data_IF_388999186778
#
_entry.id   IF_388999186778
#
_cell.length_a   1.000
_cell.length_b   1.000
_cell.length_c   1.000
_cell.angle_alpha   90.00
_cell.angle_beta   90.00
_cell.angle_gamma   90.00
#
_symmetry.space_group_name_H-M   'P 1'
#
loop_
_entity.id
_entity.type
_entity.pdbx_description
1 polymer ?
#
# COMPACT_ATOMS: atom_id res chain seq x y z
N UNK A 1 66.03 -26.09 21.49
CA UNK A 1 64.89 -25.44 20.36
C UNK A 1 64.19 -26.32 19.77
N UNK A 2 63.29 -26.53 21.17
CA UNK A 2 61.73 -27.12 20.44
C UNK A 2 60.96 -25.69 19.77
N UNK A 3 60.87 -26.20 18.70
CA UNK A 3 59.75 -25.55 17.85
C UNK A 3 58.61 -25.59 17.93
N UNK A 4 57.76 -24.91 18.73
CA UNK A 4 56.85 -24.69 19.05
C UNK A 4 55.92 -24.28 17.57
N UNK A 5 55.01 -25.55 17.12
CA UNK A 5 54.49 -25.44 16.10
C UNK A 5 52.91 -24.53 16.49
N UNK A 6 52.69 -23.83 15.91
CA UNK A 6 51.47 -22.69 16.48
C UNK A 6 50.37 -23.26 15.02
N UNK A 7 49.58 -24.13 15.68
CA UNK A 7 48.40 -24.70 15.23
C UNK A 7 47.45 -23.49 15.16
N UNK A 8 47.72 -22.96 13.42
CA UNK A 8 46.83 -21.88 13.22
C UNK A 8 45.22 -22.60 13.09
N UNK A 9 44.28 -21.79 13.85
CA UNK A 9 42.71 -22.13 14.08
C UNK A 9 42.17 -22.62 12.65
N UNK A 10 41.47 -23.63 12.43
CA UNK A 10 40.51 -23.78 11.35
C UNK A 10 39.47 -22.56 11.55
N UNK A 11 39.56 -21.83 10.54
CA UNK A 11 38.70 -20.43 10.76
C UNK A 11 37.37 -21.65 10.06
N UNK A 12 36.52 -21.71 10.43
CA UNK A 12 35.38 -22.27 9.93
C UNK A 12 34.65 -21.80 8.76
N UNK A 13 34.38 -22.48 7.99
CA UNK A 13 34.03 -22.29 6.65
C UNK A 13 32.76 -20.83 7.56
N UNK A 14 32.53 -19.53 6.85
CA UNK A 14 30.99 -18.96 7.28
C UNK A 14 30.23 -19.58 6.49
N UNK A 15 28.94 -19.66 7.58
CA UNK A 15 28.22 -20.44 7.69
C UNK A 15 27.26 -19.89 7.11
N UNK A 16 26.63 -20.17 6.09
CA UNK A 16 25.47 -19.46 5.51
C UNK A 16 23.61 -19.92 6.31
N UNK A 17 23.97 -20.39 6.54
CA UNK A 17 22.82 -20.74 7.97
C UNK A 17 22.54 -20.35 9.02
N UNK A 18 23.82 -19.60 9.40
CA UNK A 18 24.41 -18.76 10.58
C UNK A 18 23.80 -17.45 10.00
N UNK A 19 23.83 -17.20 9.06
CA UNK A 19 23.68 -15.65 8.32
C UNK A 19 21.88 -15.81 8.56
N UNK A 20 20.86 -17.25 7.95
CA UNK A 20 19.69 -17.37 8.02
C UNK A 20 19.41 -17.32 8.98
N UNK A 21 19.76 -17.69 9.85
CA UNK A 21 19.43 -18.11 11.35
C UNK A 21 19.30 -16.54 12.29
N UNK A 22 20.40 -15.37 11.87
CA UNK A 22 20.35 -14.36 12.43
C UNK A 22 18.87 -13.75 11.46
N UNK A 23 19.13 -13.45 10.14
CA UNK A 23 17.46 -12.92 9.89
C UNK A 23 16.27 -13.32 10.81
N UNK A 24 16.16 -14.50 10.76
CA UNK A 24 15.16 -15.72 11.62
C UNK A 24 14.89 -14.43 13.22
N UNK A 25 15.77 -13.99 13.23
CA UNK A 25 16.00 -13.32 14.43
C UNK A 25 16.27 -12.41 14.68
N UNK A 26 15.85 -11.30 13.70
CA UNK A 26 15.99 -9.99 13.61
C UNK A 26 17.01 -9.05 13.64
N UNK A 27 18.27 -10.07 13.57
CA UNK A 27 19.93 -9.54 13.68
C UNK A 27 20.11 -9.13 12.31
N UNK A 28 19.98 -8.14 11.64
CA UNK A 28 20.47 -7.92 9.91
C UNK A 28 21.51 -7.53 10.15
N UNK A 29 22.58 -6.95 11.21
CA UNK A 29 24.00 -6.65 11.18
C UNK A 29 24.76 -7.87 11.13
N UNK A 30 24.31 -8.74 12.03
CA UNK A 30 24.91 -10.30 12.21
C UNK A 30 24.79 -11.24 11.07
N UNK A 31 23.48 -11.21 10.33
CA UNK A 31 23.41 -11.73 9.18
C UNK A 31 23.90 -10.71 7.70
N UNK A 32 24.38 -9.62 7.62
CA UNK A 32 24.88 -9.01 6.97
C UNK A 32 26.04 -9.48 7.00
N UNK A 33 26.86 -9.35 8.38
CA UNK A 33 28.87 -9.84 8.28
C UNK A 33 28.71 -10.87 7.42
N UNK A 34 27.97 -11.98 8.15
CA UNK A 34 28.23 -13.66 7.71
C UNK A 34 27.74 -13.83 5.88
N UNK A 35 26.65 -13.12 5.60
CA UNK A 35 26.65 -12.99 3.82
C UNK A 35 27.52 -12.48 3.29
N UNK A 36 28.10 -11.41 3.56
CA UNK A 36 28.98 -10.25 3.00
C UNK A 36 30.65 -10.99 2.80
N UNK A 37 30.77 -12.20 4.11
CA UNK A 37 32.05 -13.08 3.53
C UNK A 37 32.11 -14.02 2.75
N UNK A 38 30.26 -14.40 2.21
CA UNK A 38 30.68 -15.94 1.60
C UNK A 38 30.60 -15.33 0.16
N UNK A 39 29.92 -13.66 0.25
CA UNK A 39 29.51 -12.64 -0.84
C UNK A 39 31.15 -12.42 -1.72
N UNK A 40 31.64 -11.95 -0.79
CA UNK A 40 33.55 -11.53 -0.77
C UNK A 40 33.95 -13.02 -1.49
N UNK A 41 33.50 -14.47 -1.32
CA UNK A 41 33.76 -15.16 -2.32
C UNK A 41 33.51 -16.18 -3.44
N UNK A 42 32.47 -14.98 -3.63
CA UNK A 42 31.39 -15.40 -5.14
C UNK A 42 30.13 -16.11 -4.82
N UNK A 43 29.71 -16.88 -3.40
CA UNK A 43 28.51 -17.53 -3.61
C UNK A 43 27.25 -16.15 -3.65
N UNK A 44 26.56 -16.87 -4.63
CA UNK A 44 25.66 -16.62 -5.52
C UNK A 44 24.30 -16.42 -4.44
N UNK A 45 24.23 -17.36 -3.59
CA UNK A 45 23.18 -17.50 -2.91
C UNK A 45 23.32 -16.33 -1.52
N UNK A 46 24.67 -16.33 -0.78
CA UNK A 46 25.19 -15.45 -0.19
C UNK A 46 25.00 -13.76 -0.57
N UNK A 47 25.32 -14.01 -2.04
CA UNK A 47 24.65 -12.11 -2.51
C UNK A 47 23.10 -12.11 -2.67
N UNK A 48 22.45 -12.89 -2.81
CA UNK A 48 21.03 -12.71 -3.19
C UNK A 48 20.66 -12.50 -1.45
N UNK A 49 21.19 -13.43 -0.72
CA UNK A 49 21.10 -12.99 1.09
C UNK A 49 21.19 -11.51 1.44
N UNK A 50 22.65 -10.79 1.01
CA UNK A 50 22.75 -9.32 1.11
C UNK A 50 21.33 -8.82 0.11
N UNK A 51 21.50 -8.63 -1.00
CA UNK A 51 20.17 -7.82 -1.83
C UNK A 51 18.69 -7.64 -1.19
N UNK A 52 18.39 -8.89 -0.65
CA UNK A 52 17.68 -9.39 0.03
C UNK A 52 17.33 -8.01 1.36
N UNK A 53 18.64 -8.37 2.08
CA UNK A 53 19.00 -6.93 3.54
C UNK A 53 18.73 -5.45 2.19
N UNK A 54 19.47 -5.23 1.65
CA UNK A 54 19.83 -4.06 0.98
C UNK A 54 18.18 -3.71 0.61
N UNK A 55 16.92 -4.83 -0.04
CA UNK A 55 15.70 -4.24 -0.51
C UNK A 55 15.00 -3.76 0.78
N UNK A 56 14.95 -4.75 2.05
CA UNK A 56 14.45 -3.83 3.41
C UNK A 56 14.99 -2.82 4.16
N UNK A 57 16.12 -1.95 3.47
CA UNK A 57 16.50 -0.87 3.91
C UNK A 57 16.18 0.55 3.38
N UNK A 58 15.09 0.24 2.18
CA UNK A 58 14.59 0.91 1.54
C UNK A 58 14.93 1.76 0.89
N UNK A 59 16.17 2.03 1.23
CA UNK A 59 16.94 3.05 0.12
C UNK A 59 17.02 2.74 -1.60
N UNK A 60 16.53 4.08 -2.22
CA UNK A 60 16.60 3.24 -3.52
C UNK A 60 18.12 3.24 -3.85
N UNK A 61 18.78 3.97 -3.41
CA UNK A 61 19.93 3.37 -4.23
C UNK A 61 20.48 1.45 -3.84
N UNK A 62 20.29 1.18 -2.95
CA UNK A 62 20.61 0.07 -2.27
C UNK A 62 19.72 -1.09 -2.95
N UNK A 63 18.11 -0.55 -3.36
CA UNK A 63 17.57 -1.85 -4.42
C UNK A 63 18.24 -1.63 -5.55
N UNK A 64 18.43 -0.51 -6.09
CA UNK A 64 19.49 -0.78 -7.29
C UNK A 64 20.65 -1.11 -7.34
N UNK A 65 21.34 -1.46 -6.35
CA UNK A 65 22.49 -2.33 -6.40
C UNK A 65 21.96 -3.49 -6.13
N UNK A 66 20.46 -4.14 -5.12
CA UNK A 66 20.03 -5.46 -5.09
C UNK A 66 19.50 -6.00 -6.51
N UNK A 67 18.85 -5.12 -7.51
CA UNK A 67 18.28 -5.67 -8.50
C UNK A 67 19.61 -6.02 -9.24
N UNK A 68 20.60 -5.61 -9.63
CA UNK A 68 21.70 -6.15 -10.55
C UNK A 68 22.34 -7.25 -9.46
N UNK A 69 22.21 -7.17 -8.52
CA UNK A 69 23.00 -8.27 -7.82
C UNK A 69 21.89 -9.70 -8.01
N UNK A 70 20.70 -9.36 -7.98
CA UNK A 70 19.85 -10.85 -8.49
C UNK A 70 19.90 -10.65 -10.20
N UNK A 71 20.24 -9.92 -11.11
CA UNK A 71 20.14 -10.26 -12.32
C UNK A 71 21.38 -11.02 -12.53
N UNK A 72 22.74 -10.39 -11.88
CA UNK A 72 24.19 -11.20 -11.94
C UNK A 72 23.97 -12.97 -11.08
N UNK A 73 23.05 -13.29 -10.58
CA UNK A 73 22.61 -14.65 -9.81
C UNK A 73 21.40 -15.31 -10.78
N UNK A 74 20.65 -14.31 -10.93
CA UNK A 74 19.77 -14.58 -11.77
C UNK A 74 19.99 -16.47 -12.98
N UNK A 75 20.90 -16.95 -13.59
CA UNK A 75 21.65 -17.93 -14.18
C UNK A 75 22.03 -18.82 -13.32
N UNK A 76 22.43 -18.54 -12.04
CA UNK A 76 22.48 -19.82 -11.45
C UNK A 76 21.39 -20.09 -9.51
N UNK A 77 20.87 -18.97 -9.27
CA UNK A 77 19.67 -18.97 -8.53
C UNK A 77 18.18 -19.36 -8.75
N UNK A 78 17.60 -19.64 -8.59
CA UNK A 78 15.94 -19.54 -8.74
C UNK A 78 15.69 -19.09 -7.69
N UNK A 79 16.28 -18.38 -6.65
CA UNK A 79 15.79 -17.64 -5.35
C UNK A 79 16.04 -16.95 -6.01
N UNK A 80 17.32 -15.72 -6.84
CA UNK A 80 17.14 -15.21 -7.42
C UNK A 80 16.41 -14.18 -9.15
N UNK A 81 15.99 -15.42 -9.20
CA UNK A 81 14.88 -15.43 -10.24
C UNK A 81 13.49 -14.73 -9.96
N UNK A 82 13.48 -15.73 -8.74
CA UNK A 82 11.84 -14.90 -7.93
C UNK A 82 12.21 -13.93 -7.26
N UNK A 83 13.45 -13.39 -6.94
CA UNK A 83 13.50 -12.38 -6.11
C UNK A 83 13.36 -11.14 -7.05
N UNK A 84 14.30 -11.11 -8.15
CA UNK A 84 14.07 -10.59 -9.39
C UNK A 84 12.88 -10.28 -9.60
N UNK A 85 12.57 -11.24 -10.51
CA UNK A 85 10.91 -11.38 -10.76
C UNK A 85 10.28 -10.66 -10.15
N UNK A 86 10.02 -10.88 -9.12
CA UNK A 86 8.67 -10.17 -7.82
C UNK A 86 9.37 -8.47 -7.91
N UNK A 87 10.60 -8.37 -7.76
CA UNK A 87 11.22 -6.55 -7.84
C UNK A 87 10.88 -5.79 -8.80
N UNK A 88 10.94 -6.60 -10.33
CA UNK A 88 10.44 -6.19 -11.64
C UNK A 88 9.15 -6.05 -11.72
N UNK A 89 7.77 -6.83 -11.50
CA UNK A 89 6.52 -6.83 -11.28
C UNK A 89 6.21 -5.58 -10.22
N UNK A 90 6.84 -5.43 -8.94
CA UNK A 90 6.46 -4.39 -8.20
C UNK A 90 6.95 -2.88 -8.66
N UNK A 91 7.75 -2.75 -9.18
CA UNK A 91 9.22 -1.58 -10.07
C UNK A 91 8.18 -0.81 -11.07
N UNK A 92 8.17 0.53 -10.02
CA UNK A 92 7.20 1.53 -10.52
C UNK A 92 7.48 2.09 -12.27
N UNK A 93 6.87 2.15 -12.84
CA UNK A 93 7.48 2.82 -14.28
C UNK A 93 8.13 1.89 -14.74
N UNK A 94 8.52 0.69 -14.77
CA UNK A 94 9.07 -1.12 -15.48
C UNK A 94 8.43 -0.43 -16.78
N UNK A 95 9.26 -0.63 -17.57
CA UNK A 95 9.79 -0.74 -19.40
C UNK A 95 8.79 -1.96 -19.62
N UNK A 96 8.26 -2.25 -20.96
CA UNK A 96 7.93 -3.61 -21.13
C UNK A 96 8.96 -4.28 -21.48
N UNK A 97 10.29 -3.97 -21.84
CA UNK A 97 11.58 -4.94 -21.45
C UNK A 97 11.63 -6.18 -19.85
N UNK A 98 11.55 -5.30 -18.61
CA UNK A 98 11.51 -5.17 -17.61
C UNK A 98 10.05 -6.15 -16.71
N UNK A 99 8.92 -6.09 -17.98
CA UNK A 99 7.56 -6.69 -17.81
C UNK A 99 7.90 -8.25 -18.64
N UNK A 100 8.74 -8.25 -19.41
CA UNK A 100 8.69 -9.32 -20.21
C UNK A 100 9.94 -10.09 -19.41
N UNK A 101 11.23 -9.56 -18.88
CA UNK A 101 12.04 -10.17 -18.39
C UNK A 101 11.58 -10.86 -16.39
N UNK A 102 11.04 -10.41 -16.03
CA UNK A 102 9.88 -10.24 -14.77
C UNK A 102 8.94 -11.45 -15.05
N UNK A 103 8.42 -11.79 -16.25
CA UNK A 103 7.43 -12.60 -16.85
C UNK A 103 8.87 -13.92 -16.93
N UNK A 104 9.49 -13.50 -17.48
CA UNK A 104 10.52 -15.10 -18.06
C UNK A 104 11.28 -15.47 -16.89
N UNK A 105 11.76 -14.62 -15.60
CA UNK A 105 11.93 -15.10 -14.51
C UNK A 105 11.26 -15.81 -13.63
N UNK A 106 10.06 -15.24 -13.50
CA UNK A 106 8.91 -15.92 -13.10
C UNK A 106 8.59 -17.39 -13.00
N UNK A 107 8.23 -17.54 -14.91
CA UNK A 107 8.56 -18.67 -14.61
C UNK A 107 9.24 -19.59 -14.72
N UNK A 108 10.42 -19.27 -14.99
CA UNK A 108 12.07 -20.18 -14.79
C UNK A 108 11.73 -20.30 -12.90
N UNK A 109 11.66 -19.65 -12.51
CA UNK A 109 11.75 -19.77 -10.59
C UNK A 109 10.66 -20.66 -10.09
N UNK A 110 9.25 -20.48 -11.02
CA UNK A 110 8.01 -21.39 -10.66
C UNK A 110 8.49 -23.01 -11.18
N UNK A 111 8.92 -23.27 -12.55
CA UNK A 111 9.40 -24.22 -12.76
C UNK A 111 10.43 -25.40 -12.03
N UNK A 112 11.11 -24.46 -11.21
CA UNK A 112 12.29 -24.69 -10.40
C UNK A 112 11.91 -25.28 -8.68
N UNK A 113 10.44 -24.44 -8.97
CA UNK A 113 9.96 -25.06 -7.62
C UNK A 113 9.62 -23.87 -6.60
N UNK A 114 10.18 -23.15 -6.84
CA UNK A 114 10.49 -21.23 -6.17
C UNK A 114 8.75 -21.53 -5.82
N UNK A 115 8.48 -21.04 -4.89
CA UNK A 115 6.81 -20.40 -4.11
C UNK A 115 7.38 -19.06 -4.47
N UNK A 116 5.75 -18.24 -3.74
CA UNK A 116 5.41 -17.03 -4.07
C UNK A 116 5.73 -16.34 -5.79
N UNK A 117 5.67 -17.14 -6.81
CA UNK A 117 5.96 -16.58 -8.30
C UNK A 117 4.63 -16.96 -8.61
N UNK A 118 3.59 -17.58 -8.78
CA UNK A 118 2.14 -18.16 -9.50
C UNK A 118 1.52 -16.46 -9.73
N UNK A 119 1.27 -15.98 -8.05
CA UNK A 119 0.64 -15.00 -7.82
C UNK A 119 1.51 -13.41 -8.24
N UNK A 120 2.65 -12.94 -7.93
CA UNK A 120 2.82 -11.96 -8.76
C UNK A 120 3.24 -12.16 -10.33
N UNK A 121 3.20 -13.39 -10.79
CA UNK A 121 3.23 -13.54 -12.47
C UNK A 121 1.01 -13.29 -12.89
N UNK A 122 0.46 -13.76 -12.07
CA UNK A 122 -1.03 -13.53 -12.29
C UNK A 122 -1.14 -11.82 -11.93
N UNK A 123 -0.52 -11.07 -10.96
CA UNK A 123 -0.62 -9.70 -10.83
C UNK A 123 0.04 -9.26 -12.15
N UNK A 124 1.18 -9.29 -12.57
CA UNK A 124 1.50 -8.73 -14.06
C UNK A 124 0.78 -8.90 -14.90
N UNK A 125 0.13 -10.09 -15.47
CA UNK A 125 -0.45 -10.22 -16.61
C UNK A 125 -1.67 -9.62 -16.66
N UNK A 126 -2.48 -9.13 -15.36
CA UNK A 126 -3.85 -8.42 -14.79
C UNK A 126 -3.48 -7.30 -15.12
N UNK A 127 -2.20 -6.27 -14.07
CA UNK A 127 -1.74 -5.03 -14.25
C UNK A 127 -1.68 -4.75 -15.64
N UNK A 128 -0.46 -5.22 -16.60
CA UNK A 128 0.16 -4.70 -17.81
C UNK A 128 -0.57 -5.83 -18.17
N UNK A 129 -1.65 -5.54 -19.62
CA UNK A 129 -2.53 -6.96 -20.25
C UNK A 129 -1.88 -6.08 -21.75
N UNK A 130 -1.51 -4.80 -21.85
CA UNK A 130 -0.52 -4.53 -23.35
C UNK A 130 0.29 -5.05 -23.39
N UNK A 131 1.05 -5.06 -22.26
CA UNK A 131 2.43 -5.77 -22.65
C UNK A 131 2.42 -7.64 -22.76
N UNK A 132 1.24 -8.15 -22.49
CA UNK A 132 1.03 -9.31 -23.32
C UNK A 132 -0.27 -9.31 -23.85
N UNK A 133 -0.16 -8.70 -24.97
CA UNK A 133 -1.18 -9.23 -26.11
C UNK A 133 -1.69 -10.40 -26.79
N UNK A 134 -0.87 -11.95 -26.08
CA UNK A 134 -0.87 -12.88 -26.56
C UNK A 134 -1.24 -13.57 -25.50
N UNK A 135 -1.76 -12.94 -24.04
CA UNK A 135 -1.56 -13.96 -22.17
C UNK A 135 -3.56 -13.51 -22.35
N UNK A 136 -3.95 -14.46 -22.48
CA UNK A 136 -5.30 -14.43 -21.78
C UNK A 136 -5.11 -15.19 -20.15
N UNK A 137 -4.99 -13.66 -19.07
CA UNK A 137 -5.07 -14.20 -17.75
C UNK A 137 -5.89 -15.08 -17.37
N UNK A 138 -7.50 -15.36 -17.97
CA UNK A 138 -8.47 -15.96 -17.43
C UNK A 138 -8.14 -17.39 -17.72
N UNK A 139 -7.61 -17.44 -19.40
CA UNK A 139 -7.27 -19.00 -19.55
C UNK A 139 -5.97 -19.28 -18.72
N UNK A 140 -4.97 -18.27 -18.86
CA UNK A 140 -3.98 -18.67 -17.61
C UNK A 140 -4.24 -19.52 -16.18
N UNK A 141 -4.53 -18.75 -15.73
CA UNK A 141 -5.32 -19.03 -14.19
C UNK A 141 -6.04 -20.12 -13.98
N UNK A 142 -6.72 -20.22 -15.19
CA UNK A 142 -7.68 -21.82 -15.32
C UNK A 142 -6.91 -22.84 -15.50
N UNK A 143 -5.81 -22.87 -15.97
CA UNK A 143 -5.01 -23.77 -16.14
C UNK A 143 -4.12 -24.49 -14.85
N UNK A 144 -3.79 -23.32 -14.11
CA UNK A 144 -3.13 -23.29 -12.67
C UNK A 144 -4.25 -23.91 -11.94
N UNK A 145 -4.98 -23.63 -11.68
CA UNK A 145 -6.58 -23.99 -11.09
C UNK A 145 -6.52 -25.97 -11.29
N UNK A 146 -6.57 -26.04 -13.04
CA UNK A 146 -6.69 -27.58 -13.18
C UNK A 146 -5.48 -28.32 -12.72
N UNK A 147 -4.35 -27.43 -12.68
CA UNK A 147 -2.85 -27.90 -12.52
C UNK A 147 -2.77 -28.51 -10.85
N UNK A 148 -4.03 -28.09 -10.21
CA UNK A 148 -3.80 -27.81 -8.83
C UNK A 148 -3.26 -27.79 -7.88
N UNK A 149 -2.81 -26.36 -8.56
CA UNK A 149 -1.73 -25.40 -7.84
C UNK A 149 -2.37 -24.58 -6.90
N UNK A 150 -2.26 -24.47 -5.41
CA UNK A 150 -2.66 -23.81 -4.42
C UNK A 150 -3.25 -22.39 -4.60
N UNK A 151 -2.30 -21.48 -4.88
CA UNK A 151 -2.31 -20.09 -4.97
C UNK A 151 -3.38 -19.91 -6.26
N UNK A 152 -4.07 -20.86 -7.41
CA UNK A 152 -4.29 -20.45 -8.56
C UNK A 152 -6.23 -19.89 -8.45
N UNK A 153 -6.20 -20.50 -7.31
CA UNK A 153 -7.53 -19.93 -6.28
C UNK A 153 -7.25 -18.36 -6.08
N UNK A 154 -6.68 -18.09 -5.90
CA UNK A 154 -6.61 -16.96 -5.12
C UNK A 154 -6.31 -15.60 -6.39
N UNK A 155 -5.43 -15.85 -7.33
CA UNK A 155 -5.27 -16.03 -8.24
C UNK A 155 -6.57 -14.76 -9.09
N UNK A 156 -7.53 -15.87 -9.41
CA UNK A 156 -9.25 -15.93 -9.71
C UNK A 156 -9.57 -15.15 -8.85
N UNK A 157 -9.78 -14.65 -7.75
CA UNK A 157 -9.99 -13.90 -7.24
C UNK A 157 -9.77 -12.50 -7.51
N UNK A 158 -8.01 -12.33 -7.03
CA UNK A 158 -7.45 -10.97 -8.07
C UNK A 158 -8.00 -10.90 -9.11
N UNK A 159 -8.32 -11.39 -10.20
CA UNK A 159 -8.68 -11.36 -11.43
C UNK A 159 -9.97 -10.62 -11.64
N UNK A 160 -10.98 -11.03 -11.01
CA UNK A 160 -12.44 -10.75 -10.67
C UNK A 160 -12.41 -9.31 -9.78
N UNK A 161 -11.51 -9.19 -8.98
CA UNK A 161 -11.20 -7.76 -8.39
C UNK A 161 -10.84 -6.53 -9.56
N UNK A 162 -9.85 -7.17 -9.99
CA UNK A 162 -9.19 -6.22 -11.22
C UNK A 162 -10.32 -6.17 -12.26
N UNK A 163 -10.71 -7.05 -12.59
CA UNK A 163 -12.52 -6.76 -13.92
C UNK A 163 -13.30 -6.21 -13.55
N UNK A 164 -13.23 -6.06 -12.45
CA UNK A 164 -14.61 -5.58 -11.26
C UNK A 164 -15.91 -6.41 -11.63
N UNK A 165 -15.86 -7.52 -11.79
CA UNK A 165 -16.54 -8.88 -11.77
C UNK A 165 -16.97 -9.43 -10.55
N UNK A 166 -16.24 -9.09 -9.80
CA UNK A 166 -16.18 -9.86 -8.02
C UNK A 166 -17.33 -10.11 -7.70
N UNK A 167 -18.67 -9.18 -7.84
CA UNK A 167 -19.62 -9.34 -7.29
C UNK A 167 -21.05 -10.49 -8.62
N UNK A 168 -20.67 -10.35 -8.75
CA UNK A 168 -21.38 -11.41 -10.46
C UNK A 168 -20.56 -13.29 -9.55
N UNK A 169 -19.30 -13.24 -9.26
CA UNK A 169 -18.36 -14.04 -8.64
C UNK A 169 -18.69 -14.90 -7.03
N UNK A 170 -20.18 -14.01 -6.49
CA UNK A 170 -19.26 -14.55 -4.82
C UNK A 170 -19.40 -15.74 -4.50
N UNK A 171 -19.86 -16.53 -5.29
CA UNK A 171 -20.11 -18.09 -4.72
C UNK A 171 -18.73 -18.62 -5.15
N UNK A 172 -18.10 -18.48 -6.27
CA UNK A 172 -16.95 -18.64 -6.95
C UNK A 172 -15.79 -18.39 -5.65
N UNK A 173 -15.97 -17.19 -5.16
CA UNK A 173 -15.20 -16.59 -4.14
C UNK A 173 -15.35 -17.20 -2.90
N UNK A 174 -16.64 -17.44 -2.38
CA UNK A 174 -16.80 -18.47 -0.78
C UNK A 174 -16.28 -19.71 -1.09
N UNK A 175 -16.40 -20.80 -2.48
CA UNK A 175 -15.93 -22.27 -2.46
C UNK A 175 -14.16 -21.71 -2.61
N UNK A 176 -13.59 -21.58 -3.47
CA UNK A 176 -12.28 -21.10 -3.30
C UNK A 176 -11.55 -20.83 -1.72
N UNK A 177 -12.20 -19.52 -1.36
CA UNK A 177 -11.82 -19.17 -0.01
C UNK A 177 -11.79 -20.37 1.14
N UNK A 178 -13.02 -21.10 1.10
CA UNK A 178 -13.42 -21.92 2.16
C UNK A 178 -12.20 -23.11 2.22
N UNK A 179 -11.98 -23.25 0.39
CA UNK A 179 -10.93 -24.49 0.51
C UNK A 179 -9.32 -24.04 1.06
N UNK A 180 -9.06 -22.92 0.89
CA UNK A 180 -8.09 -21.79 1.35
C UNK A 180 -7.79 -21.39 2.49
N UNK A 181 -8.92 -21.33 3.27
CA UNK A 181 -8.74 -20.52 4.73
C UNK A 181 -7.35 -21.12 5.47
N UNK A 182 -7.03 -22.69 5.66
CA UNK A 182 -6.21 -22.78 6.48
C UNK A 182 -4.65 -22.65 6.16
N UNK A 183 -4.40 -22.09 4.89
CA UNK A 183 -3.11 -21.78 3.95
C UNK A 183 -2.95 -20.13 3.77
N UNK A 184 -4.14 -19.67 3.81
CA UNK A 184 -4.47 -18.34 3.02
C UNK A 184 -4.87 -17.71 3.64
N UNK A 185 -4.28 -16.73 4.94
CA UNK A 185 -5.00 -16.03 5.91
C UNK A 185 -6.14 -15.34 5.31
N UNK A 186 -5.55 -14.08 4.25
CA UNK A 186 -6.41 -13.44 3.23
C UNK A 186 -8.13 -13.90 2.59
N UNK A 187 -8.00 -14.95 2.77
CA UNK A 187 -9.31 -15.78 2.48
C UNK A 187 -10.66 -14.94 3.50
N UNK A 188 -9.99 -14.96 5.09
CA UNK A 188 -10.95 -14.69 6.07
C UNK A 188 -11.70 -13.18 5.42
N UNK A 189 -10.65 -12.46 5.10
CA UNK A 189 -11.35 -10.83 4.16
C UNK A 189 -11.96 -11.13 3.35
N UNK A 190 -11.74 -12.08 2.28
CA UNK A 190 -12.66 -12.21 1.43
C UNK A 190 -13.99 -13.26 1.67
N UNK A 191 -13.98 -14.02 2.69
CA UNK A 191 -15.37 -14.54 2.98
C UNK A 191 -15.82 -13.87 3.72
N UNK A 192 -15.23 -12.61 4.57
CA UNK A 192 -16.38 -11.62 5.34
C UNK A 192 -16.86 -11.35 4.26
N UNK A 193 -16.65 -10.55 2.89
CA UNK A 193 -16.64 -9.61 2.19
C UNK A 193 -18.06 -9.97 1.47
N UNK A 194 -18.11 -11.46 1.27
CA UNK A 194 -18.53 -12.44 0.50
C UNK A 194 -20.36 -12.42 1.57
N UNK A 195 -19.98 -13.04 2.62
CA UNK A 195 -21.12 -13.08 3.51
C UNK A 195 -21.66 -11.58 3.91
N UNK A 196 -21.06 -10.52 4.22
CA UNK A 196 -21.66 -9.36 3.96
C UNK A 196 -22.62 -8.46 2.89
N UNK A 197 -21.70 -8.80 2.08
CA UNK A 197 -22.41 -8.76 0.47
C UNK A 197 -23.72 -9.44 -0.04
N UNK A 198 -23.71 -11.11 0.71
CA UNK A 198 -24.87 -11.81 1.00
C UNK A 198 -25.85 -11.67 1.11
N UNK A 199 -25.63 -11.01 3.07
CA UNK A 199 -26.54 -11.01 4.20
C UNK A 199 -26.04 -12.33 4.75
N UNK A 200 -25.29 -12.54 4.60
CA UNK A 200 -25.17 -14.23 5.65
C UNK A 200 -24.86 -14.30 7.17
N UNK A 201 -25.59 -13.82 7.90
CA UNK A 201 -25.14 -13.15 9.19
C UNK A 201 -24.56 -14.84 9.85
N UNK A 202 -25.28 -16.11 9.68
CA UNK A 202 -24.90 -16.97 10.28
C UNK A 202 -23.74 -17.72 10.19
N UNK A 203 -23.76 -17.19 8.55
CA UNK A 203 -22.05 -17.83 7.74
C UNK A 203 -21.06 -16.73 8.43
N UNK A 204 -21.38 -15.50 8.71
CA UNK A 204 -19.81 -14.67 9.15
C UNK A 204 -20.29 -15.17 10.53
N UNK A 205 -20.82 -14.78 11.46
CA UNK A 205 -20.77 -15.66 12.79
C UNK A 205 -19.47 -16.92 13.11
N UNK A 206 -20.11 -17.65 12.32
CA UNK A 206 -19.25 -18.86 12.23
C UNK A 206 -17.61 -18.71 11.77
N UNK A 207 -17.61 -17.86 10.71
CA UNK A 207 -16.23 -17.74 10.27
C UNK A 207 -15.64 -16.70 11.64
N UNK A 208 -16.41 -15.67 11.72
CA UNK A 208 -15.64 -14.97 12.81
C UNK A 208 -15.09 -15.73 14.20
N UNK A 209 -15.98 -16.81 14.68
CA UNK A 209 -15.44 -17.87 15.59
C UNK A 209 -14.35 -18.68 14.83
N UNK A 210 -14.00 -18.99 13.99
CA UNK A 210 -13.17 -19.69 13.05
C UNK A 210 -11.39 -18.83 13.67
N UNK A 211 -11.86 -17.71 12.76
CA UNK A 211 -10.92 -16.86 12.43
C UNK A 211 -10.51 -16.52 14.11
N UNK A 212 -10.86 -16.11 15.66
CA UNK A 212 -10.67 -15.45 17.14
C UNK A 212 -9.84 -17.00 17.67
N UNK A 213 -10.74 -18.02 17.33
CA UNK A 213 -9.68 -19.19 17.59
C UNK A 213 -8.27 -19.53 16.84
N UNK A 214 -8.30 -19.00 15.54
CA UNK A 214 -7.26 -19.05 15.21
C UNK A 214 -6.14 -18.61 15.34
N UNK A 215 -6.65 -16.96 16.05
CA UNK A 215 -5.98 -15.62 16.60
C UNK A 215 -5.12 -16.21 18.15
N UNK A 216 -6.29 -17.25 18.64
CA UNK A 216 -5.78 -17.44 20.20
C UNK A 216 -4.72 -18.22 19.77
N UNK A 217 -4.86 -19.23 18.48
CA UNK A 217 -3.52 -20.01 18.66
C UNK A 217 -2.40 -19.97 17.54
N UNK A 218 -2.43 -18.39 17.23
CA UNK A 218 -1.94 -17.77 16.64
C UNK A 218 -1.25 -17.99 15.18
N UNK A 219 -2.21 -18.77 14.69
CA UNK A 219 -2.57 -18.74 13.13
C UNK A 219 -2.85 -17.58 12.46
N UNK A 220 -3.32 -16.80 13.12
CA UNK A 220 -4.55 -15.90 12.40
C UNK A 220 -3.75 -14.33 13.38
N UNK A 221 -3.12 -13.04 12.68
CA UNK A 221 -2.14 -12.28 13.10
C UNK A 221 -3.26 -11.20 13.31
N UNK A 222 -3.04 -10.12 14.32
CA UNK A 222 -4.04 -9.53 14.75
C UNK A 222 -4.09 -8.12 13.42
N UNK A 223 -3.11 -7.98 12.24
CA UNK A 223 -3.66 -7.45 11.13
C UNK A 223 -5.00 -8.20 10.64
N UNK A 224 -4.79 -8.97 9.77
CA UNK A 224 -6.32 -10.02 9.56
C UNK A 224 -7.16 -9.80 10.54
N UNK A 225 -7.21 -9.60 11.54
CA UNK A 225 -8.38 -9.42 12.71
C UNK A 225 -9.03 -8.61 12.79
N UNK A 226 -8.02 -7.41 12.51
CA UNK A 226 -8.59 -5.88 12.35
C UNK A 226 -9.18 -5.36 10.59
N UNK A 227 -8.32 -6.07 9.80
CA UNK A 227 -8.99 -6.11 8.43
C UNK A 227 -10.77 -6.29 7.97
N UNK A 228 -10.52 -7.79 8.74
CA UNK A 228 -11.89 -8.34 8.89
C UNK A 228 -13.02 -7.46 9.74
N UNK A 229 -12.62 -6.69 10.56
CA UNK A 229 -13.14 -6.31 11.07
C UNK A 229 -13.47 -4.66 10.56
N UNK A 230 -12.94 -3.98 9.71
CA UNK A 230 -12.93 -2.59 8.57
C UNK A 230 -14.18 -3.44 8.02
N UNK A 231 -13.83 -4.89 7.59
CA UNK A 231 -15.07 -5.74 6.38
C UNK A 231 -16.61 -5.37 7.11
N UNK A 232 -16.50 -5.62 8.35
CA UNK A 232 -17.58 -5.66 9.11
C UNK A 232 -18.41 -3.99 9.21
N UNK A 233 -17.31 -3.23 8.94
CA UNK A 233 -17.80 -1.93 9.58
C UNK A 233 -18.23 -1.12 8.28
N UNK A 234 -17.56 -1.56 6.61
CA UNK A 234 -17.77 -1.14 5.99
C UNK A 234 -19.12 -1.08 5.07
N UNK A 235 -19.73 0.31 5.30
CA UNK A 235 -21.48 0.52 4.58
C UNK A 235 -21.58 -0.22 3.24
N UNK A 236 -20.07 0.29 2.93
CA UNK A 236 -20.70 0.10 0.93
C UNK A 236 -20.83 -1.67 0.47
N UNK A 237 -20.80 -2.53 1.70
CA UNK A 237 -20.62 -3.75 1.27
C UNK A 237 -22.44 -4.52 1.80
N UNK A 238 -22.65 -3.49 2.91
CA UNK A 238 -24.38 -4.02 2.94
C UNK A 238 -24.46 -4.02 4.07
N UNK A 239 -25.67 -4.75 4.91
CA UNK A 239 -25.88 -3.96 6.43
C UNK A 239 -24.16 -4.56 7.09
N UNK A 240 -23.81 -3.53 8.30
CA UNK A 240 -23.08 -3.76 8.83
C UNK A 240 -23.35 -4.28 10.21
N UNK A 241 -21.98 -4.64 10.84
CA UNK A 241 -22.05 -5.26 12.17
C UNK A 241 -21.02 -4.60 13.03
N UNK A 242 -20.91 -3.01 12.89
CA UNK A 242 -20.70 -2.44 13.88
C UNK A 242 -19.69 -2.50 15.14
N UNK A 243 -20.88 -3.08 15.52
CA UNK A 243 -20.88 -3.56 17.14
C UNK A 243 -19.77 -4.54 17.36
N UNK A 244 -19.85 -5.63 16.55
CA UNK A 244 -18.81 -6.59 16.39
C UNK A 244 -17.47 -6.10 15.99
N UNK A 245 -17.41 -5.46 14.81
CA UNK A 245 -16.08 -4.72 14.92
C UNK A 245 -15.84 -3.97 16.03
N UNK A 246 -16.14 -3.18 16.63
CA UNK A 246 -15.58 -2.67 17.68
C UNK A 246 -15.13 -3.19 19.14
N UNK A 247 -15.64 -4.58 18.99
CA UNK A 247 -15.18 -5.73 20.03
C UNK A 247 -13.90 -6.64 19.67
N UNK A 248 -13.76 -6.88 18.29
CA UNK A 248 -12.81 -7.09 17.84
C UNK A 248 -11.44 -6.40 17.99
N UNK A 249 -11.64 -5.13 17.44
CA UNK A 249 -10.65 -3.91 17.58
C UNK A 249 -9.96 -3.48 19.31
N UNK A 250 -10.86 -3.62 19.64
CA UNK A 250 -10.57 -2.89 21.04
C UNK A 250 -9.91 -4.52 21.78
N UNK A 251 -9.69 -5.53 21.50
CA UNK A 251 -9.26 -7.10 21.54
C UNK A 251 -7.68 -6.68 21.42
N UNK A 252 -7.70 -6.59 20.15
CA UNK A 252 -6.57 -6.70 19.49
C UNK A 252 -5.52 -5.35 19.41
N UNK A 253 -5.94 -3.94 19.85
CA UNK A 253 -5.85 -2.81 19.68
C UNK A 253 -4.24 -2.54 20.65
N UNK A 254 -4.26 -3.12 22.01
CA UNK A 254 -3.13 -3.17 22.64
C UNK A 254 -2.07 -3.74 22.46
N UNK A 255 -1.90 -4.95 21.49
CA UNK A 255 -0.96 -5.63 20.59
C UNK A 255 -0.69 -5.50 19.32
N UNK A 256 -1.41 -4.45 18.99
CA UNK A 256 -1.84 -3.61 17.41
C UNK A 256 -2.21 -2.23 17.33
N UNK A 257 -1.17 -1.20 17.42
CA UNK A 257 -1.37 -0.31 17.74
C UNK A 257 -2.48 0.42 16.52
N UNK A 258 -2.33 -0.01 15.40
CA UNK A 258 -2.84 0.30 14.07
C UNK A 258 -4.32 0.17 14.90
N UNK A 259 -5.39 -0.16 15.33
CA UNK A 259 -6.21 -0.99 15.68
C UNK A 259 -7.02 0.17 16.54
N UNK A 260 -5.96 1.21 17.03
CA UNK A 260 -6.59 2.60 18.04
C UNK A 260 -7.11 3.61 16.73
N UNK A 261 -6.17 3.63 15.36
CA UNK A 261 -7.05 4.42 14.62
C UNK A 261 -8.04 3.91 13.67
N UNK A 262 -8.49 2.62 13.45
CA UNK A 262 -9.67 1.69 13.15
C UNK A 262 -10.50 1.98 13.64
N UNK A 263 -10.35 2.00 15.39
CA UNK A 263 -11.72 2.06 16.45
C UNK A 263 -11.88 3.83 16.17
N UNK A 264 -10.52 4.40 16.09
CA UNK A 264 -11.25 6.34 15.94
C UNK A 264 -12.31 6.46 14.55
N UNK A 265 -11.44 5.70 13.57
CA UNK A 265 -12.46 6.05 12.24
C UNK A 265 -13.65 5.44 12.66
N UNK A 266 -13.81 3.97 13.34
CA UNK A 266 -14.97 3.47 13.29
C UNK A 266 -16.28 3.84 13.96
N UNK A 267 -15.81 4.82 15.11
CA UNK A 267 -16.38 5.27 15.78
C UNK A 267 -16.88 6.91 15.15
N UNK A 268 -16.24 7.07 13.84
CA UNK A 268 -16.44 8.42 13.35
C UNK A 268 -17.74 8.05 12.50
N UNK A 269 -17.31 7.35 11.84
CA UNK A 269 -18.58 6.29 10.53
C UNK A 269 -19.83 6.23 11.26
N UNK A 270 -19.80 5.69 12.92
CA UNK A 270 -20.83 4.95 13.69
C UNK A 270 -20.78 6.00 15.07
N UNK A 271 -21.28 7.24 15.01
CA UNK A 271 -20.81 8.17 16.27
C UNK A 271 -21.89 7.62 17.46
N UNK A 272 -22.61 6.72 16.98
CA UNK A 272 -23.65 6.20 18.06
C UNK A 272 -22.72 4.77 19.16
N UNK A 273 -21.77 4.19 18.79
CA UNK A 273 -20.95 3.41 19.22
C UNK A 273 -19.96 3.85 20.30
N UNK A 274 -19.90 6.09 20.05
CA UNK A 274 -19.08 5.90 21.38
C UNK A 274 -19.57 7.90 21.55
N UNK A 275 -18.92 8.05 22.48
CA UNK A 275 -18.70 9.71 22.89
C UNK A 275 -17.59 9.94 22.65
N UNK A 276 -17.67 11.13 22.86
CA UNK A 276 -16.44 12.18 22.53
C UNK A 276 -15.02 11.53 23.24
N UNK A 277 -15.45 11.42 24.59
CA UNK A 277 -14.33 10.96 25.49
C UNK A 277 -13.31 9.77 24.57
N UNK A 278 -14.41 8.60 24.64
CA UNK A 278 -14.38 7.42 23.95
C UNK A 278 -13.18 7.65 22.61
N UNK A 279 -13.74 8.58 21.44
CA UNK A 279 -13.17 8.83 20.40
C UNK A 279 -11.72 9.66 20.79
N UNK A 280 -11.50 10.05 22.07
CA UNK A 280 -10.30 11.04 22.04
C UNK A 280 -9.23 9.95 22.84
N UNK A 281 -9.99 9.16 23.67
CA UNK A 281 -9.31 7.87 24.33
C UNK A 281 -8.61 6.96 23.32
N UNK A 282 -9.34 6.80 22.21
CA UNK A 282 -8.75 5.95 21.11
C UNK A 282 -7.69 6.75 20.29
N UNK A 283 -7.98 8.16 19.85
CA UNK A 283 -6.70 8.66 19.21
C UNK A 283 -5.94 8.76 20.22
N UNK A 284 -5.49 9.05 21.68
CA UNK A 284 -4.59 9.21 22.25
C UNK A 284 -3.90 7.57 22.46
N UNK A 285 -4.58 7.00 22.40
CA UNK A 285 -3.79 5.62 22.39
C UNK A 285 -3.44 5.56 21.32
N UNK A 286 -3.68 5.52 20.00
CA UNK A 286 -2.78 5.64 18.62
C UNK A 286 -1.69 6.77 18.36
N UNK A 287 -1.92 7.92 19.03
CA UNK A 287 -0.83 9.20 19.16
C UNK A 287 0.33 8.18 20.53
N UNK A 288 0.07 7.89 21.58
CA UNK A 288 1.03 7.39 22.52
C UNK A 288 1.94 6.21 21.64
N UNK A 289 1.18 5.46 20.35
CA UNK A 289 1.90 4.22 19.84
C UNK A 289 2.25 4.82 18.80
N UNK A 290 2.66 6.41 18.15
CA UNK A 290 3.24 6.72 16.94
C UNK A 290 2.75 6.93 15.80
N UNK A 291 1.12 5.82 15.77
CA UNK A 291 0.51 5.94 14.79
C UNK A 291 -0.06 7.44 13.95
N UNK A 292 0.93 7.93 12.87
CA UNK A 292 0.66 8.97 12.03
C UNK A 292 -0.62 9.46 11.77
N UNK A 293 -1.31 8.44 11.81
CA UNK A 293 -3.22 8.02 11.29
C UNK A 293 -4.02 9.06 12.41
N UNK A 294 -3.14 8.39 13.36
CA UNK A 294 -4.04 9.23 14.70
C UNK A 294 -3.99 10.68 14.70
N UNK A 295 -2.76 11.22 14.33
CA UNK A 295 -2.66 12.74 14.43
C UNK A 295 -3.59 13.25 13.73
N UNK A 296 -3.54 12.73 12.22
CA UNK A 296 -4.04 12.92 10.81
C UNK A 296 -5.65 12.99 11.42
N UNK A 297 -6.66 12.04 12.07
CA UNK A 297 -7.43 11.92 12.51
C UNK A 297 -7.99 12.87 13.13
N UNK A 298 -7.61 12.79 14.19
CA UNK A 298 -7.22 14.26 15.60
C UNK A 298 -7.32 15.58 14.27
N UNK A 299 -6.62 16.07 13.64
CA UNK A 299 -6.65 17.07 12.90
C UNK A 299 -7.76 16.89 12.74
N UNK A 300 -8.82 15.99 11.72
CA UNK A 300 -9.57 16.02 10.73
C UNK A 300 -11.40 16.03 11.96
N UNK A 301 -10.67 16.34 13.11
CA UNK A 301 -12.10 16.44 14.20
C UNK A 301 -12.13 17.92 14.57
N UNK A 302 -10.75 18.39 14.62
CA UNK A 302 -11.24 20.12 14.80
C UNK A 302 -11.03 20.56 13.79
N UNK A 303 -10.47 20.54 12.24
CA UNK A 303 -11.01 20.58 11.14
C UNK A 303 -12.50 20.85 11.11
N UNK A 304 -13.72 19.82 11.12
CA UNK A 304 -14.48 19.26 10.69
C UNK A 304 -15.35 19.94 11.90
N UNK A 305 -15.11 19.95 12.97
CA UNK A 305 -16.55 20.72 14.27
C UNK A 305 -17.01 19.99 14.31
N UNK A 306 -17.11 18.56 13.55
CA UNK A 306 -18.56 17.82 14.24
C UNK A 306 -18.52 16.54 15.66
N UNK A 307 -17.74 16.43 16.09
CA UNK A 307 -17.17 15.92 16.93
C UNK A 307 -17.07 16.93 18.38
N UNK A 308 -16.05 17.69 18.13
CA UNK A 308 -15.35 18.72 19.08
C UNK A 308 -15.68 20.10 18.65
N UNK A 309 -15.79 21.42 19.09
CA UNK A 309 -16.07 22.44 18.52
C UNK A 309 -14.77 22.45 17.45
N UNK A 310 -14.94 23.12 16.92
CA UNK A 310 -14.21 23.33 15.22
C UNK A 310 -12.79 24.39 15.75
N UNK A 311 -11.45 23.73 15.98
CA UNK A 311 -10.41 24.60 16.41
C UNK A 311 -9.69 24.89 14.89
N UNK A 312 -9.10 25.56 13.85
CA UNK A 312 -8.20 25.89 12.98
C UNK A 312 -6.50 25.72 13.66
N UNK A 313 -6.19 26.04 14.39
CA UNK A 313 -4.86 26.09 14.86
C UNK A 313 -4.65 25.21 15.71
N UNK A 314 -5.81 24.02 16.34
CA UNK A 314 -5.46 23.09 16.68
C UNK A 314 -5.25 21.85 15.44
N UNK A 315 -6.42 21.90 14.12
CA UNK A 315 -6.27 20.81 13.37
C UNK A 315 -4.43 21.24 12.42
N UNK A 316 -4.35 22.27 12.14
CA UNK A 316 -3.41 22.75 11.51
C UNK A 316 -1.98 22.14 12.62
N UNK A 317 -2.02 22.36 13.74
CA UNK A 317 -0.88 21.83 14.53
C UNK A 317 -0.64 19.94 14.56
N UNK A 318 -2.16 19.50 14.45
CA UNK A 318 -1.87 18.12 14.20
C UNK A 318 -1.49 17.79 13.16
N UNK A 319 -2.60 18.14 12.01
CA UNK A 319 -2.19 18.04 10.58
C UNK A 319 0.01 17.96 10.47
N UNK A 320 0.39 19.19 10.80
CA UNK A 320 1.68 18.94 10.80
C UNK A 320 2.73 18.13 11.42
N UNK A 321 2.40 17.58 12.65
CA UNK A 321 2.76 16.18 12.74
C UNK A 321 2.91 15.12 12.05
N UNK A 322 1.62 14.91 11.08
CA UNK A 322 1.03 14.25 10.16
C UNK A 322 2.05 13.93 8.76
N UNK A 323 2.26 15.57 8.77
CA UNK A 323 3.36 16.00 7.88
C UNK A 323 4.35 14.76 7.19
N UNK A 324 4.44 14.52 5.78
CA UNK A 324 5.88 13.20 5.78
C UNK A 324 4.98 11.78 5.92
N UNK A 325 4.31 11.73 6.65
CA UNK A 325 3.94 10.60 7.17
C UNK A 325 2.73 10.06 6.75
N UNK A 326 1.87 11.19 6.36
CA UNK A 326 0.32 11.12 5.53
C UNK A 326 0.35 11.98 4.66
N UNK A 327 -0.30 11.63 3.51
CA UNK A 327 -0.34 12.27 2.21
C UNK A 327 -1.56 13.29 2.45
N UNK A 328 -2.56 13.02 3.10
CA UNK A 328 -3.74 13.93 3.24
C UNK A 328 -3.17 14.49 3.98
N UNK A 329 -2.25 14.51 5.18
CA UNK A 329 -2.01 15.82 6.41
C UNK A 329 -1.74 17.38 5.75
N UNK A 330 -0.97 17.08 4.07
CA UNK A 330 -0.32 18.32 3.11
C UNK A 330 -1.86 18.79 3.09
N UNK A 331 -2.85 17.65 2.33
CA UNK A 331 -4.47 18.26 1.30
C UNK A 331 -5.05 18.97 2.50
N UNK A 332 -5.22 18.64 4.22
CA UNK A 332 -5.91 19.21 4.64
C UNK A 332 -5.38 20.48 5.28
N UNK A 333 -4.04 20.72 5.35
CA UNK A 333 -3.54 21.89 5.83
C UNK A 333 -3.47 23.03 4.83
N UNK A 334 -3.27 22.23 3.39
CA UNK A 334 -3.78 23.17 2.07
C UNK A 334 -5.16 23.49 1.91
N UNK A 335 -6.04 23.19 2.91
CA UNK A 335 -7.21 23.28 2.73
C UNK A 335 -7.84 24.57 3.24
N UNK A 336 -7.00 24.21 4.71
CA UNK A 336 -6.87 25.70 5.95
C UNK A 336 -6.95 26.60 5.74
N UNK A 337 -5.22 26.73 4.84
CA UNK A 337 -4.84 27.79 3.94
C UNK A 337 -5.32 28.77 2.65
N UNK A 338 -6.32 27.76 2.02
CA UNK A 338 -6.81 28.21 1.19
C UNK A 338 -8.43 28.96 1.75
N UNK A 339 -8.81 28.26 2.34
CA UNK A 339 -10.55 29.04 2.87
C UNK A 339 -10.04 29.62 3.75
N UNK A 340 -9.17 30.20 4.30
CA UNK A 340 -8.74 31.00 5.19
C UNK A 340 -9.04 31.01 6.80
N UNK A 341 -9.48 29.56 7.38
CA UNK A 341 -9.60 29.16 8.69
C UNK A 341 -9.00 29.93 9.54
N UNK A 342 -7.55 29.99 9.37
CA UNK A 342 -6.97 30.58 10.53
C UNK A 342 -7.08 32.29 10.71
N UNK A 343 -8.18 32.71 10.14
CA UNK A 343 -8.46 34.40 9.80
C UNK A 343 -8.31 35.02 8.68
N UNK A 344 -7.62 34.25 8.01
CA UNK A 344 -6.83 34.74 6.34
C UNK A 344 -6.70 33.55 5.45
N UNK A 345 -6.46 34.20 4.15
CA UNK A 345 -5.92 32.83 3.50
C UNK A 345 -4.28 33.37 3.20
N UNK A 346 -3.66 31.92 2.99
CA UNK A 346 -2.27 31.92 2.81
C UNK A 346 -2.05 31.28 1.46
N UNK A 347 -2.19 32.43 0.40
CA UNK A 347 -2.55 31.13 -1.08
C UNK A 347 -1.28 30.61 -0.97
N UNK A 348 0.29 30.76 -1.31
CA UNK A 348 1.39 30.38 -1.34
C UNK A 348 1.15 28.88 -0.35
N UNK A 349 1.21 29.08 1.04
CA UNK A 349 1.40 27.87 1.58
C UNK A 349 0.39 26.67 1.37
N UNK A 350 -1.16 27.53 0.65
CA UNK A 350 -2.23 26.33 0.47
C UNK A 350 -1.59 25.97 -1.31
N UNK A 351 -1.07 26.47 -1.85
CA UNK A 351 -0.46 25.92 -3.26
C UNK A 351 0.65 24.92 -3.09
N UNK A 352 1.62 25.25 -1.95
CA UNK A 352 2.77 24.79 -1.47
C UNK A 352 2.07 22.88 -0.88
N UNK A 353 1.52 22.87 -0.03
CA UNK A 353 0.84 22.34 0.46
C UNK A 353 -0.01 21.07 -0.32
N UNK A 354 -0.95 21.95 -1.40
CA UNK A 354 -1.91 21.17 -2.19
C UNK A 354 -1.20 20.74 -3.00
N UNK A 355 -0.27 21.61 -3.59
CA UNK A 355 0.90 20.50 -4.76
C UNK A 355 1.48 19.41 -4.32
N UNK A 356 2.41 19.28 -2.99
CA UNK A 356 2.80 17.86 -2.24
C UNK A 356 2.08 17.12 -2.10
N UNK A 357 0.51 17.67 -2.00
CA UNK A 357 -0.44 16.40 -1.98
C UNK A 357 -1.07 15.61 -2.93
N UNK A 358 -0.77 16.65 -4.30
CA UNK A 358 -0.88 16.10 -5.40
C UNK A 358 -0.23 15.46 -5.99
N UNK A 359 1.10 16.03 -5.74
CA UNK A 359 2.20 14.93 -6.50
C UNK A 359 2.42 13.67 -5.73
N UNK A 360 2.05 13.51 -4.54
CA UNK A 360 2.04 12.11 -3.78
C UNK A 360 1.02 11.57 -3.68
N UNK A 361 -0.06 11.58 -4.66
CA UNK A 361 -1.25 10.75 -5.29
C UNK A 361 -2.41 11.31 -4.37
N UNK A 362 -2.49 12.13 -3.80
CA UNK A 362 -3.82 12.97 -3.18
C UNK A 362 -4.69 13.11 -4.59
N UNK A 363 -5.54 12.71 -4.40
CA UNK A 363 -6.52 12.20 -5.78
C UNK A 363 -7.52 13.97 -5.60
N UNK A 364 -8.24 14.35 -4.43
CA UNK A 364 -8.44 15.35 -4.54
C UNK A 364 -7.74 17.07 -4.51
N UNK A 365 -6.51 16.57 -4.48
CA UNK A 365 -5.46 18.04 -4.10
C UNK A 365 -5.39 19.16 -5.42
N UNK A 366 -5.13 18.11 -6.95
CA UNK A 366 -5.81 19.13 -8.16
C UNK A 366 -6.60 19.91 -8.37
N UNK A 367 -7.94 19.36 -7.31
CA UNK A 367 -9.40 19.62 -8.07
C UNK A 367 -9.21 21.06 -6.97
N UNK A 368 -8.58 20.73 -5.66
CA UNK A 368 -8.51 22.26 -4.62
C UNK A 368 -7.49 23.20 -5.31
N UNK A 369 -6.45 23.04 -5.85
CA UNK A 369 -5.53 23.82 -6.72
C UNK A 369 -6.22 24.74 -7.45
N UNK A 370 -7.19 23.96 -8.71
CA UNK A 370 -8.02 24.54 -9.44
C UNK A 370 -9.13 25.39 -9.11
N UNK A 371 -9.27 25.10 -7.65
CA UNK A 371 -10.38 26.06 -6.84
C UNK A 371 -9.62 27.70 -6.41
N UNK A 372 -8.36 26.93 -6.11
CA UNK A 372 -7.71 28.21 -5.52
C UNK A 372 -6.98 29.20 -6.40
N UNK A 373 -6.85 28.55 -7.89
CA UNK A 373 -6.71 29.90 -9.02
C UNK A 373 -7.99 30.34 -9.41
N UNK A 374 -9.32 29.79 -9.55
CA UNK A 374 -10.26 30.13 -10.43
C UNK A 374 -11.17 30.74 -9.33
N UNK A 375 -11.23 31.25 -8.26
CA UNK A 375 -12.46 31.28 -7.03
C UNK A 375 -11.94 32.76 -6.60
N UNK A 376 -11.23 33.73 -6.77
CA UNK A 376 -10.09 34.75 -6.45
C UNK A 376 -10.39 35.28 -5.22
N UNK A 377 -10.42 34.48 -3.84
CA UNK A 377 -10.95 34.80 -3.01
C UNK A 377 -9.21 34.59 -1.72
N UNK A 378 -8.83 35.78 -2.13
CA UNK A 378 -7.47 35.97 -1.39
C UNK A 378 -6.64 35.94 -2.01
N UNK A 379 -6.27 34.61 -3.43
CA UNK A 379 -5.66 34.39 -4.26
C UNK A 379 -6.03 35.07 -5.70
N UNK A 380 -4.77 35.73 -6.50
CA UNK A 380 -4.94 36.63 -7.97
C UNK A 380 -5.54 35.32 -8.57
N UNK A 381 -6.48 35.37 -9.53
CA UNK A 381 -6.52 34.40 -9.98
C UNK A 381 -6.01 34.03 -11.68
N UNK A 382 -5.74 33.09 -11.64
CA UNK A 382 -4.97 32.52 -12.97
C UNK A 382 -5.67 31.39 -13.72
N UNK A 383 -5.81 32.01 -14.81
CA UNK A 383 -6.98 31.26 -15.32
C UNK A 383 -6.62 29.67 -16.55
N UNK A 384 -5.06 30.15 -16.35
CA UNK A 384 -4.29 29.14 -17.33
C UNK A 384 -3.71 28.09 -16.01
N UNK A 385 -2.91 28.21 -14.42
CA UNK A 385 -3.25 27.43 -13.81
C UNK A 385 -4.37 26.48 -13.85
N UNK A 386 -5.56 27.73 -13.71
CA UNK A 386 -6.56 26.86 -13.11
C UNK A 386 -7.05 25.82 -13.81
N UNK A 387 -6.86 25.94 -15.18
CA UNK A 387 -7.16 25.28 -16.54
C UNK A 387 -6.52 23.78 -16.10
N UNK A 388 -4.85 23.95 -15.83
CA UNK A 388 -3.84 23.19 -15.86
C UNK A 388 -4.41 21.75 -14.69
N UNK A 389 -4.45 22.12 -13.44
CA UNK A 389 -4.97 21.79 -12.25
C UNK A 389 -6.67 21.19 -12.57
N UNK A 390 -6.80 21.55 -13.14
CA UNK A 390 -8.72 21.06 -13.41
C UNK A 390 -8.60 19.85 -14.40
N UNK A 391 -7.29 20.05 -15.66
CA UNK A 391 -7.06 18.66 -16.14
C UNK A 391 -6.49 17.85 -15.89
N UNK A 392 -5.72 17.86 -14.43
CA UNK A 392 -5.20 16.99 -13.72
C UNK A 392 -6.35 15.64 -12.86
N UNK A 393 -7.19 17.50 -12.78
CA UNK A 393 -8.11 16.55 -11.83
C UNK A 393 -9.44 15.69 -12.15
N UNK A 394 -9.13 15.75 -14.14
CA UNK A 394 -9.55 14.83 -14.69
C UNK A 394 -9.49 13.15 -14.42
N UNK A 395 -8.27 13.14 -13.90
CA UNK A 395 -8.03 12.08 -13.49
C UNK A 395 -8.55 10.71 -12.54
N UNK A 396 -9.11 11.73 -11.61
CA UNK A 396 -10.60 11.14 -10.67
C UNK A 396 -11.61 10.54 -11.72
N UNK A 397 -11.90 11.20 -13.00
CA UNK A 397 -13.12 10.86 -13.70
C UNK A 397 -14.46 10.77 -12.69
N UNK A 398 -14.24 11.65 -11.96
CA UNK A 398 -16.01 12.47 -11.25
C UNK A 398 -16.23 13.48 -11.69
N UNK A 399 -17.58 13.06 -11.96
CA UNK A 399 -18.67 14.58 -12.41
C UNK A 399 -18.34 15.61 -12.19
N UNK A 400 -18.05 15.89 -11.21
CA UNK A 400 -17.69 17.33 -10.46
C UNK A 400 -16.01 17.49 -10.94
N UNK A 401 -15.21 16.83 -11.51
CA UNK A 401 -13.83 17.45 -12.19
C UNK A 401 -14.01 17.41 -13.40
N UNK A 402 -14.80 16.66 -13.84
CA UNK A 402 -15.36 17.13 -15.48
C UNK A 402 -15.62 18.54 -15.55
N UNK A 403 -16.97 18.71 -15.00
CA UNK A 403 -17.76 19.67 -14.51
C UNK A 403 -16.79 21.09 -14.62
N UNK A 404 -15.87 21.19 -13.66
CA UNK A 404 -14.80 21.96 -13.40
C UNK A 404 -13.90 22.61 -14.47
N UNK A 405 -13.55 21.23 -14.98
CA UNK A 405 -12.49 21.52 -15.79
C UNK A 405 -13.52 21.79 -17.18
N UNK A 406 -14.12 21.50 -17.54
CA UNK A 406 -14.71 22.34 -18.54
C UNK A 406 -15.44 23.63 -18.74
N UNK A 407 -15.54 24.10 -17.35
CA UNK A 407 -16.27 25.90 -17.05
C UNK A 407 -15.33 26.39 -17.12
N UNK A 408 -13.83 26.07 -16.51
CA UNK A 408 -12.35 26.54 -16.65
C UNK A 408 -11.82 26.67 -18.35
N UNK A 409 -12.42 25.72 -18.90
CA UNK A 409 -10.99 26.09 -20.26
C UNK A 409 -12.43 26.81 -21.20
N UNK A 410 -13.76 27.06 -21.22
CA UNK A 410 -15.00 28.00 -21.67
C UNK A 410 -14.12 29.04 -22.20
N UNK A 411 -13.95 29.95 -20.48
CA UNK A 411 -13.20 31.37 -20.87
C UNK A 411 -11.50 31.39 -21.73
N UNK A 412 -11.48 30.56 -21.70
CA UNK A 412 -9.85 30.13 -22.46
C UNK A 412 -9.58 30.86 -23.60
N UNK A 413 -8.39 31.53 -24.41
CA UNK A 413 -8.23 31.92 -25.41
C UNK A 413 -7.37 30.25 -26.63
N UNK A 414 -7.24 29.80 -27.69
CA UNK A 414 -6.56 29.01 -28.07
C UNK A 414 -5.42 29.17 -27.66
N UNK A 415 -4.58 30.00 -27.36
CA UNK A 415 -3.27 30.35 -26.82
C UNK A 415 -2.77 29.59 -25.53
N UNK A 416 -3.79 30.34 -24.92
CA UNK A 416 -3.98 29.50 -23.40
C UNK A 416 -4.16 28.49 -23.08
N UNK A 417 -5.01 27.75 -23.91
CA UNK A 417 -5.52 26.36 -24.02
C UNK A 417 -4.08 25.57 -24.41
N UNK A 418 -3.35 26.25 -25.45
CA UNK A 418 -1.85 25.33 -25.62
C UNK A 418 -0.68 25.17 -25.19
N UNK A 419 -0.85 26.66 -23.94
CA UNK A 419 -0.19 26.66 -22.97
C UNK A 419 -0.51 25.51 -21.88
N UNK A 420 -1.73 25.55 -21.40
CA UNK A 420 -2.61 24.52 -20.53
C UNK A 420 -2.17 23.26 -20.76
N UNK A 421 -2.06 22.95 -21.06
CA UNK A 421 -1.95 21.61 -22.52
C UNK A 421 -0.23 20.82 -21.96
N UNK A 422 0.29 22.11 -22.63
CA UNK A 422 1.64 21.74 -22.36
C UNK A 422 2.17 21.86 -20.91
N UNK A 423 1.85 22.47 -20.15
CA UNK A 423 2.21 22.43 -18.51
C UNK A 423 1.42 21.09 -18.02
N UNK A 424 0.75 21.06 -18.29
CA UNK A 424 -0.32 19.54 -18.07
C UNK A 424 0.60 18.18 -18.15
N UNK A 425 1.14 18.24 -19.43
CA UNK A 425 1.84 17.10 -20.10
C UNK A 425 3.31 17.37 -19.09
N UNK A 426 3.87 18.87 -19.07
CA UNK A 426 5.67 18.83 -18.10
C UNK A 426 5.07 17.84 -16.67
N UNK A 427 3.60 18.97 -15.73
CA UNK A 427 3.51 18.01 -14.34
C UNK A 427 3.16 16.84 -14.29
N UNK A 428 2.50 16.17 -15.32
CA UNK A 428 2.87 14.66 -15.18
C UNK A 428 3.80 14.03 -15.45
N UNK A 429 4.61 14.19 -16.36
CA UNK A 429 6.23 13.82 -16.62
C UNK A 429 6.77 13.69 -15.45
N UNK A 430 6.87 15.18 -14.76
CA UNK A 430 7.15 15.23 -13.29
C UNK A 430 7.17 14.50 -12.00
N UNK A 431 5.14 14.36 -12.72
CA UNK A 431 4.85 13.23 -11.40
C UNK A 431 5.29 11.42 -11.64
N UNK A 432 5.37 11.58 -12.52
CA UNK A 432 5.93 10.43 -13.17
C UNK A 432 7.34 9.79 -12.70
N UNK A 433 8.41 11.39 -12.88
CA UNK A 433 9.59 10.88 -11.63
C UNK A 433 9.67 10.99 -10.37
N UNK A 434 8.87 11.42 -10.01
CA UNK A 434 8.69 11.55 -8.73
C UNK A 434 7.82 10.85 -8.02
N UNK A 435 6.72 9.97 -8.48
CA UNK A 435 6.09 9.07 -8.59
C UNK A 435 7.09 7.40 -8.57
N UNK A 436 8.23 7.36 -9.16
CA UNK A 436 9.02 6.76 -9.30
C UNK A 436 10.09 6.36 -8.07
N UNK A 437 10.23 7.62 -7.63
CA UNK A 437 10.88 7.94 -6.51
C UNK A 437 10.44 7.45 -5.37
N UNK A 438 9.01 7.67 -4.89
CA UNK A 438 8.02 8.09 -4.05
C UNK A 438 7.59 6.52 -3.69
N UNK A 439 7.10 5.79 -5.07
CA UNK A 439 6.79 4.69 -5.01
C UNK A 439 7.83 3.35 -4.71
N UNK A 440 8.85 3.35 -5.29
CA UNK A 440 10.39 2.99 -4.97
C UNK A 440 9.99 2.53 -2.98
N UNK A 441 9.52 3.79 -2.86
CA UNK A 441 9.64 3.77 -1.05
C UNK A 441 8.77 3.02 -0.75
N UNK A 442 7.10 2.63 -1.56
CA UNK A 442 5.93 2.45 -0.60
C UNK A 442 5.87 1.10 -1.04
N UNK A 443 5.98 0.69 -2.16
CA UNK A 443 6.13 -1.00 -2.71
C UNK A 443 6.89 -1.37 -1.60
N UNK A 444 8.00 -1.33 -0.78
CA UNK A 444 8.69 -1.64 0.44
C UNK A 444 7.89 -1.74 1.68
N UNK A 445 6.86 -0.86 2.15
CA UNK A 445 6.04 -0.91 3.65
C UNK A 445 5.02 -1.66 3.14
N UNK A 446 4.82 -2.62 2.10
CA UNK A 446 3.20 -3.37 2.00
C UNK A 446 4.06 -4.61 2.23
N UNK A 447 5.27 -5.14 2.30
CA UNK A 447 5.89 -5.97 3.06
C UNK A 447 5.51 -6.65 4.68
N UNK A 448 5.94 -5.05 5.32
CA UNK A 448 5.62 -5.25 6.54
C UNK A 448 3.76 -5.95 7.06
N UNK A 449 3.19 -6.28 6.44
CA UNK A 449 2.49 -7.67 6.30
C UNK A 449 2.48 -8.87 6.08
N UNK A 450 3.30 -9.67 5.77
CA UNK A 450 3.83 -10.52 5.01
C UNK A 450 4.92 -11.27 6.00
N UNK A 451 5.67 -11.03 6.82
CA UNK A 451 7.19 -11.59 7.01
C UNK A 451 6.46 -11.60 8.66
N UNK A 452 5.60 -12.41 9.14
CA UNK A 452 6.47 -13.86 10.24
C UNK A 452 5.44 -14.79 9.83
N UNK A 453 6.12 -15.71 9.02
CA UNK A 453 6.27 -17.39 8.79
C UNK A 453 7.85 -17.97 8.89
#
# INVERSE_FOLDING_TARGET
MALAISLAGCVGLPDQRLANEALKRGDTVTAQQNYQQLADLGYSEAQVGLADIQVGTRDPAQIKQAEATYRAAADTSPRAQARLGRLLVAKPGATEAEHHEAETLLKKAFANGEGNTLIPLAMLYLQYPHSFPNVNAQQQISQWQAAGYPEAGLAQVLLYRTQNTYDQHLDDVERICKAALNTTDICYVELATVYQKKAEPEKQAELLKQMEAGYSRGTVTAQRVDSVARVLGDASLGKTDEKTAQALLEKIAPGYPASWVSLAQLLYDFPELGDVDQMMKYLDNGRAADQPRAELLLGKLYYEGKWVPADAKAAEAHFEKAVGKEVAADYYLGQIYRRGYLGKVYPQKALDHLLTAARNGQNSADFAIAQLFSQGKGTKPDPVNAYVFSQLAKAQDTPEANDLAAQLEAPLTPEQRAQGQRLVQQELAARGTLAQSTLQLHALQEEDGEESL
#
